data_IF_708107084772
#
_entry.id   IF_708107084772
#
_cell.length_a   1.000
_cell.length_b   1.000
_cell.length_c   1.000
_cell.angle_alpha   90.00
_cell.angle_beta   90.00
_cell.angle_gamma   90.00
#
_symmetry.space_group_name_H-M   'P 1'
#
loop_
_entity.id
_entity.type
_entity.pdbx_description
1 polymer ?
#
# COMPACT_ATOMS: atom_id res chain seq x y z
N UNK A 1 -83.25 -93.07 2.68
CA UNK A 1 -82.35 -92.64 1.67
C UNK A 1 -82.17 -91.19 2.61
N UNK A 2 -81.07 -91.06 2.96
CA UNK A 2 -80.90 -89.93 3.66
C UNK A 2 -79.90 -88.62 2.49
N UNK A 3 -80.53 -87.32 2.49
CA UNK A 3 -79.69 -86.60 1.48
C UNK A 3 -78.89 -85.71 2.78
N UNK A 4 -77.22 -85.70 2.49
CA UNK A 4 -76.53 -84.76 3.33
C UNK A 4 -76.48 -83.13 2.72
N UNK A 5 -76.95 -82.24 3.57
CA UNK A 5 -76.39 -81.00 3.36
C UNK A 5 -75.77 -80.53 4.29
N UNK A 6 -74.37 -79.86 3.26
CA UNK A 6 -73.20 -79.35 4.18
C UNK A 6 -73.62 -77.83 4.38
N UNK A 7 -72.70 -77.28 5.29
CA UNK A 7 -73.20 -75.64 5.32
C UNK A 7 -72.39 -74.80 4.60
N UNK A 8 -71.79 -74.22 3.82
CA UNK A 8 -71.03 -72.98 3.30
C UNK A 8 -70.84 -71.98 4.08
N UNK A 9 -69.11 -72.34 4.56
CA UNK A 9 -68.62 -71.30 5.44
C UNK A 9 -68.33 -69.96 4.65
N UNK A 10 -69.10 -68.78 4.97
CA UNK A 10 -68.90 -67.53 4.31
C UNK A 10 -67.25 -66.96 5.02
N UNK A 11 -66.68 -66.56 4.13
CA UNK A 11 -65.22 -66.04 4.20
C UNK A 11 -65.53 -64.64 4.31
N UNK A 12 -65.80 -64.17 5.88
CA UNK A 12 -65.41 -62.91 6.24
C UNK A 12 -64.52 -62.10 5.65
N UNK A 13 -64.21 -61.32 4.50
CA UNK A 13 -63.35 -60.64 4.03
C UNK A 13 -62.64 -59.47 5.32
N UNK A 14 -61.85 -59.74 6.28
CA UNK A 14 -60.99 -58.24 6.86
C UNK A 14 -60.62 -56.93 6.04
N UNK A 15 -61.38 -56.28 6.29
CA UNK A 15 -60.60 -55.45 5.52
C UNK A 15 -59.44 -54.79 6.48
N UNK A 16 -58.56 -55.14 6.52
CA UNK A 16 -57.04 -54.23 6.27
C UNK A 16 -57.27 -52.47 6.37
N UNK A 17 -57.65 -52.23 7.05
CA UNK A 17 -57.69 -50.49 6.99
C UNK A 17 -55.97 -50.18 7.37
N UNK A 18 -55.50 -49.68 6.41
CA UNK A 18 -54.14 -49.49 6.25
C UNK A 18 -54.15 -48.35 7.09
N UNK A 19 -52.90 -48.43 8.24
CA UNK A 19 -52.69 -47.76 9.31
C UNK A 19 -52.00 -46.45 8.71
N UNK A 20 -52.55 -45.17 8.65
CA UNK A 20 -51.74 -44.08 8.38
C UNK A 20 -50.24 -43.96 8.61
N UNK A 21 -49.40 -43.93 7.63
CA UNK A 21 -47.65 -43.58 7.50
C UNK A 21 -47.88 -42.56 8.64
N UNK A 22 -47.41 -42.45 9.67
CA UNK A 22 -46.56 -41.20 10.91
C UNK A 22 -46.36 -40.76 9.64
N UNK A 23 -46.84 -39.80 8.61
CA UNK A 23 -45.52 -38.94 8.14
C UNK A 23 -44.55 -38.12 8.91
N UNK A 24 -43.30 -37.94 8.76
CA UNK A 24 -42.25 -37.57 9.59
C UNK A 24 -42.48 -35.80 9.63
N UNK A 25 -43.08 -35.54 10.19
CA UNK A 25 -43.38 -34.17 10.71
C UNK A 25 -42.20 -33.61 11.23
N UNK A 26 -40.86 -34.58 12.33
CA UNK A 26 -39.96 -34.07 12.77
C UNK A 26 -38.85 -33.91 11.65
N UNK A 27 -38.88 -34.71 10.96
CA UNK A 27 -37.60 -34.37 9.74
C UNK A 27 -38.17 -33.34 8.73
N UNK A 28 -39.43 -33.32 8.56
CA UNK A 28 -39.98 -31.86 7.85
C UNK A 28 -39.39 -30.60 8.46
N UNK A 29 -39.36 -30.86 9.70
CA UNK A 29 -39.45 -29.64 10.21
C UNK A 29 -38.17 -28.97 10.55
N UNK A 30 -36.91 -30.01 10.96
CA UNK A 30 -35.91 -30.42 10.91
C UNK A 30 -35.47 -29.62 9.37
N UNK A 31 -35.83 -29.80 8.08
CA UNK A 31 -35.30 -29.75 7.08
C UNK A 31 -36.01 -28.11 6.95
N UNK A 32 -36.74 -27.73 7.13
CA UNK A 32 -37.23 -26.18 6.89
C UNK A 32 -36.74 -25.22 8.03
N UNK A 33 -36.26 -25.81 8.66
CA UNK A 33 -35.02 -24.87 9.86
C UNK A 33 -33.95 -24.98 9.29
N UNK A 34 -33.74 -26.10 8.68
CA UNK A 34 -32.24 -25.81 8.54
C UNK A 34 -32.24 -24.94 6.84
N UNK A 35 -33.09 -24.92 6.14
CA UNK A 35 -33.62 -24.32 4.79
C UNK A 35 -33.45 -22.69 5.34
N UNK A 36 -34.41 -22.74 6.28
CA UNK A 36 -34.40 -21.24 7.00
C UNK A 36 -33.51 -20.61 7.59
N UNK A 37 -32.35 -21.40 8.02
CA UNK A 37 -30.76 -21.40 8.43
C UNK A 37 -30.06 -20.54 7.33
N UNK A 38 -30.05 -21.27 6.60
CA UNK A 38 -29.34 -21.07 5.15
C UNK A 38 -29.97 -20.33 4.25
N UNK A 39 -31.24 -19.86 4.28
CA UNK A 39 -31.30 -18.54 3.49
C UNK A 39 -31.08 -17.51 4.43
N UNK A 40 -31.27 -17.31 5.66
CA UNK A 40 -30.87 -16.29 6.55
C UNK A 40 -29.35 -15.63 6.15
N UNK A 41 -28.63 -16.72 6.20
CA UNK A 41 -27.36 -16.66 6.37
C UNK A 41 -27.17 -16.37 4.77
N UNK A 42 -27.32 -16.91 3.60
CA UNK A 42 -27.24 -16.47 2.47
C UNK A 42 -27.61 -14.67 2.12
N UNK A 43 -28.79 -14.55 2.51
CA UNK A 43 -29.42 -13.53 2.84
C UNK A 43 -28.04 -12.51 3.65
N UNK A 44 -27.96 -12.84 4.50
CA UNK A 44 -26.60 -11.85 5.23
C UNK A 44 -25.78 -12.13 4.29
N UNK A 45 -25.27 -12.62 3.70
CA UNK A 45 -23.36 -13.03 3.02
C UNK A 45 -23.95 -11.75 1.84
N UNK A 46 -25.42 -11.96 1.25
CA UNK A 46 -25.49 -11.05 -0.31
C UNK A 46 -25.05 -9.32 0.68
N UNK A 47 -26.05 -9.10 1.97
CA UNK A 47 -26.20 -7.91 2.12
C UNK A 47 -24.49 -7.50 2.45
N UNK A 48 -23.54 -8.55 3.55
CA UNK A 48 -22.41 -8.04 3.70
C UNK A 48 -21.72 -8.02 2.22
N UNK A 49 -21.58 -8.44 1.51
CA UNK A 49 -21.05 -7.80 -0.30
C UNK A 49 -21.48 -7.07 -0.49
N UNK A 50 -22.78 -7.00 -0.52
CA UNK A 50 -23.38 -5.37 -1.04
C UNK A 50 -22.76 -4.07 -0.70
N UNK A 51 -22.67 -4.42 0.99
CA UNK A 51 -21.94 -3.16 1.38
C UNK A 51 -20.46 -3.41 1.23
N UNK A 52 -19.72 -4.43 1.70
CA UNK A 52 -18.12 -3.98 0.90
C UNK A 52 -18.39 -3.54 -0.64
N UNK A 53 -19.13 -4.08 -1.55
CA UNK A 53 -18.86 -3.06 -3.23
C UNK A 53 -19.06 -1.96 -2.87
N UNK A 54 -20.05 -1.55 -2.32
CA UNK A 54 -20.10 -0.30 -2.21
C UNK A 54 -19.16 0.70 -1.36
N UNK A 55 -18.57 -0.04 -0.57
CA UNK A 55 -17.19 0.82 0.19
C UNK A 55 -16.29 0.81 -0.37
N UNK A 56 -15.89 2.32 -0.68
CA UNK A 56 -14.15 2.12 -0.95
C UNK A 56 -13.28 2.63 -0.52
N UNK A 57 -13.32 1.77 0.83
CA UNK A 57 -12.46 1.70 1.67
C UNK A 57 -11.92 0.06 1.55
N UNK A 58 -12.95 -0.71 0.72
CA UNK A 58 -12.39 -1.97 0.25
C UNK A 58 -11.60 -2.21 -0.58
N UNK A 59 -11.39 -0.98 -1.17
CA UNK A 59 -10.72 -0.92 -2.63
C UNK A 59 -10.63 0.05 -4.02
N UNK A 60 -10.38 0.36 -4.50
CA UNK A 60 -10.78 1.72 -5.02
C UNK A 60 -11.22 0.60 -6.89
N UNK A 61 -11.27 -0.27 -6.90
CA UNK A 61 -11.92 -1.48 -7.80
C UNK A 61 -12.88 -2.18 -7.44
N UNK A 62 -14.18 -2.40 -7.82
CA UNK A 62 -15.19 -3.68 -7.47
C UNK A 62 -14.46 -4.81 -7.25
N UNK A 63 -13.60 -5.39 -8.49
CA UNK A 63 -12.12 -6.24 -8.29
C UNK A 63 -11.81 -6.50 -6.80
N UNK A 64 -11.32 -5.42 -6.32
CA UNK A 64 -10.72 -5.24 -5.08
C UNK A 64 -11.60 -5.53 -4.05
N UNK A 65 -12.52 -4.50 -3.92
CA UNK A 65 -13.87 -4.62 -2.75
C UNK A 65 -14.24 -6.09 -3.13
N UNK A 66 -14.42 -6.73 -3.71
CA UNK A 66 -14.66 -8.15 -3.98
C UNK A 66 -13.49 -9.54 -3.07
N UNK A 67 -12.68 -8.79 -3.61
CA UNK A 67 -11.12 -9.79 -3.28
C UNK A 67 -10.88 -9.83 -2.02
N UNK A 68 -11.09 -8.09 -1.21
CA UNK A 68 -10.84 -8.41 0.30
C UNK A 68 -12.13 -8.62 1.26
N UNK A 69 -13.45 -8.54 0.72
CA UNK A 69 -14.84 -9.06 1.34
C UNK A 69 -14.52 -10.72 1.20
N UNK A 70 -13.63 -10.74 0.97
CA UNK A 70 -13.54 -12.77 0.30
C UNK A 70 -12.76 -13.18 1.18
N UNK A 71 -11.73 -12.49 1.11
CA UNK A 71 -10.48 -12.65 2.44
C UNK A 71 -11.21 -12.91 3.57
N UNK A 72 -11.54 -11.52 3.85
CA UNK A 72 -12.72 -11.21 5.11
C UNK A 72 -13.94 -12.52 5.76
N UNK A 73 -14.27 -12.98 4.51
CA UNK A 73 -15.53 -14.02 4.91
C UNK A 73 -14.71 -15.87 4.73
N UNK A 74 -13.36 -15.68 4.51
CA UNK A 74 -12.90 -17.32 4.78
C UNK A 74 -12.92 -17.62 3.19
N UNK A 75 -13.00 -17.06 2.26
CA UNK A 75 -12.73 -17.51 0.95
C UNK A 75 -11.66 -17.07 -0.16
N UNK A 76 -10.19 -16.48 1.00
CA UNK A 76 -9.03 -15.87 0.87
C UNK A 76 -8.16 -16.60 -0.37
N UNK A 77 -8.64 -18.17 0.16
CA UNK A 77 -8.22 -19.08 -0.82
C UNK A 77 -8.38 -18.72 -2.43
N UNK A 78 -9.99 -19.07 -2.77
CA UNK A 78 -10.56 -18.83 -3.93
C UNK A 78 -9.89 -17.53 -4.53
N UNK A 79 -10.22 -16.44 -3.83
CA UNK A 79 -9.58 -15.40 -3.87
C UNK A 79 -7.79 -15.20 -5.13
N UNK A 80 -7.52 -15.66 -4.11
CA UNK A 80 -6.17 -16.38 -4.04
C UNK A 80 -5.65 -16.91 -5.58
N UNK A 81 -5.99 -17.83 -5.78
CA UNK A 81 -6.44 -18.63 -7.01
C UNK A 81 -7.20 -18.33 -8.47
N UNK A 82 -8.10 -17.56 -7.57
CA UNK A 82 -8.49 -16.75 -8.88
C UNK A 82 -7.23 -15.36 -10.26
N UNK A 83 -6.71 -15.30 -8.84
CA UNK A 83 -5.73 -13.82 -9.16
C UNK A 83 -5.18 -14.68 -9.73
N UNK A 84 -4.61 -16.05 -9.29
CA UNK A 84 -3.39 -17.12 -9.71
C UNK A 84 -3.51 -17.06 -11.03
N UNK A 85 -4.80 -17.11 -11.64
CA UNK A 85 -4.84 -17.94 -13.25
C UNK A 85 -4.93 -16.74 -13.84
N UNK A 86 -5.44 -15.49 -13.42
CA UNK A 86 -5.60 -14.43 -14.43
C UNK A 86 -4.41 -13.91 -14.37
N UNK A 87 -3.16 -14.02 -13.28
CA UNK A 87 -1.84 -12.94 -13.67
C UNK A 87 -1.35 -14.45 -14.54
N UNK A 88 -1.52 -15.59 -14.81
CA UNK A 88 -1.03 -16.40 -15.33
C UNK A 88 -1.11 -16.58 -16.88
N UNK A 89 -2.35 -16.15 -16.70
CA UNK A 89 -3.17 -15.97 -18.17
C UNK A 89 -2.71 -14.73 -18.92
N UNK A 90 -2.37 -13.38 -17.87
CA UNK A 90 -1.82 -12.47 -18.49
C UNK A 90 -0.09 -11.93 -18.31
N UNK A 91 0.86 -12.69 -18.45
CA UNK A 91 2.43 -12.61 -17.81
C UNK A 91 2.41 -11.09 -18.62
N UNK A 92 3.48 -10.37 -17.09
CA UNK A 92 4.32 -9.36 -18.09
C UNK A 92 4.88 -9.46 -19.45
N UNK A 93 4.70 -8.21 -20.74
CA UNK A 93 5.24 -8.10 -21.65
C UNK A 93 6.47 -8.36 -21.16
N UNK A 94 7.37 -9.43 -22.51
CA UNK A 94 9.10 -8.99 -22.35
C UNK A 94 9.25 -8.18 -23.68
N UNK A 95 10.65 -7.75 -23.17
CA UNK A 95 11.06 -6.50 -23.84
C UNK A 95 10.38 -5.06 -24.27
N UNK A 96 10.35 -4.89 -25.31
CA UNK A 96 9.54 -3.29 -25.79
C UNK A 96 10.85 -2.17 -25.46
N UNK A 97 9.89 -1.12 -25.64
CA UNK A 97 10.28 0.80 -25.41
C UNK A 97 8.98 0.94 -23.97
N UNK A 98 9.38 1.92 -23.03
CA UNK A 98 8.74 2.23 -22.59
C UNK A 98 7.91 3.56 -23.21
N UNK A 99 7.03 3.93 -23.03
CA UNK A 99 6.46 5.48 -23.52
C UNK A 99 7.71 6.45 -23.74
N UNK A 100 7.73 6.99 -24.63
CA UNK A 100 8.97 8.33 -25.05
C UNK A 100 8.86 9.31 -23.77
N UNK A 101 7.86 9.44 -23.14
CA UNK A 101 7.76 10.93 -21.94
C UNK A 101 8.10 9.78 -20.40
N UNK A 102 7.96 8.63 -20.82
CA UNK A 102 8.06 7.79 -19.05
C UNK A 102 9.31 8.22 -17.95
N UNK A 103 10.75 8.87 -18.96
CA UNK A 103 11.59 8.90 -17.91
C UNK A 103 11.78 10.79 -17.88
N UNK A 104 10.63 11.35 -18.13
CA UNK A 104 10.29 12.98 -18.31
C UNK A 104 9.95 13.15 -16.93
N UNK A 105 10.40 14.37 -16.27
CA UNK A 105 9.75 15.10 -15.38
C UNK A 105 7.63 15.01 -15.47
N UNK A 106 7.19 14.25 -14.40
CA UNK A 106 5.61 14.60 -14.85
C UNK A 106 5.39 15.11 -13.35
N UNK A 107 4.83 16.35 -13.73
CA UNK A 107 4.14 16.98 -12.34
C UNK A 107 4.59 18.27 -11.85
N UNK A 108 3.88 18.62 -11.67
CA UNK A 108 4.82 20.69 -10.91
C UNK A 108 5.70 20.61 -10.04
N UNK A 109 6.63 20.33 -11.23
CA UNK A 109 8.01 20.02 -9.53
C UNK A 109 8.66 21.53 -9.45
N UNK A 110 8.66 22.11 -8.26
CA UNK A 110 8.98 23.20 -7.73
C UNK A 110 10.39 23.48 -8.38
N UNK A 111 10.46 24.58 -9.06
CA UNK A 111 12.07 25.27 -9.80
C UNK A 111 12.90 25.65 -8.05
N UNK A 112 13.50 24.69 -8.06
CA UNK A 112 14.89 25.22 -7.21
C UNK A 112 15.20 26.68 -7.06
N UNK A 113 14.73 27.21 -5.91
CA UNK A 113 14.98 29.07 -6.22
C UNK A 113 16.40 29.18 -5.76
N UNK A 114 16.52 28.01 -4.58
CA UNK A 114 17.36 28.41 -4.00
C UNK A 114 18.92 28.20 -4.27
N UNK A 115 20.20 28.96 -4.88
CA UNK A 115 21.66 28.28 -5.36
C UNK A 115 21.98 27.50 -4.34
N UNK A 116 21.85 27.81 -2.96
CA UNK A 116 22.30 26.88 -2.32
C UNK A 116 21.23 26.66 -1.07
N UNK A 117 21.28 25.16 -0.90
CA UNK A 117 20.16 24.32 0.29
C UNK A 117 21.24 24.41 1.90
N UNK A 118 21.82 24.94 2.35
CA UNK A 118 23.16 24.65 3.29
C UNK A 118 22.58 23.38 4.28
N UNK A 119 21.20 23.38 4.98
CA UNK A 119 20.26 22.32 5.83
C UNK A 119 20.10 21.18 4.94
N UNK A 120 20.23 20.77 3.69
CA UNK A 120 19.40 19.83 3.05
C UNK A 120 20.84 18.81 2.48
N UNK A 121 20.66 17.38 2.99
CA UNK A 121 21.90 16.69 2.12
C UNK A 121 21.72 16.88 0.42
N UNK A 122 22.92 16.56 0.24
CA UNK A 122 23.21 15.98 -1.33
C UNK A 122 22.42 15.75 -2.29
N UNK A 123 21.87 16.52 -3.38
CA UNK A 123 21.15 15.27 -4.14
C UNK A 123 21.50 14.25 -4.46
N UNK A 124 21.19 12.92 -4.88
CA UNK A 124 21.84 12.05 -4.77
C UNK A 124 22.09 11.71 -6.43
N UNK A 125 22.94 11.11 -6.66
CA UNK A 125 23.88 11.11 -8.10
C UNK A 125 22.87 10.04 -8.83
N UNK A 126 23.06 10.23 -9.99
CA UNK A 126 22.61 9.40 -11.17
C UNK A 126 21.82 7.55 -11.11
N UNK A 127 20.79 7.40 -10.51
CA UNK A 127 20.60 6.02 -10.18
C UNK A 127 21.12 4.84 -11.76
N UNK A 128 21.96 4.04 -11.10
CA UNK A 128 22.17 2.76 -12.43
C UNK A 128 21.08 2.28 -12.33
N UNK A 129 20.80 1.99 -13.61
CA UNK A 129 19.74 1.46 -14.75
C UNK A 129 19.80 0.05 -14.46
N UNK A 130 18.79 -0.94 -14.23
CA UNK A 130 19.04 -2.47 -14.57
C UNK A 130 18.91 -2.78 -16.12
N UNK A 131 18.29 -2.28 -17.31
CA UNK A 131 18.76 -2.49 -18.51
C UNK A 131 19.12 -1.36 -19.16
N UNK A 132 20.02 -2.30 -19.98
CA UNK A 132 21.06 -1.29 -21.06
C UNK A 132 20.28 -1.36 -22.29
N UNK A 133 20.67 -0.50 -23.45
CA UNK A 133 21.32 1.13 -22.89
C UNK A 133 20.86 1.52 -21.84
N UNK A 134 21.05 3.06 -21.21
CA UNK A 134 20.17 3.36 -20.67
C UNK A 134 19.41 4.43 -21.24
N UNK A 135 18.00 4.78 -21.14
CA UNK A 135 17.50 5.46 -22.19
C UNK A 135 17.36 6.85 -21.49
N UNK A 136 17.37 8.12 -22.70
CA UNK A 136 17.78 9.68 -21.98
C UNK A 136 17.20 9.91 -20.93
N UNK A 137 17.02 10.14 -19.97
CA UNK A 137 16.61 10.77 -18.42
C UNK A 137 16.01 9.79 -17.67
N UNK A 138 16.55 8.73 -18.13
CA UNK A 138 16.71 7.00 -17.09
C UNK A 138 17.13 7.54 -15.82
N UNK A 139 17.08 7.07 -14.42
CA UNK A 139 17.79 7.08 -13.68
C UNK A 139 18.12 8.53 -13.05
N UNK A 140 18.00 9.79 -13.94
CA UNK A 140 18.18 11.47 -13.51
C UNK A 140 17.11 11.36 -12.30
N UNK A 141 17.26 12.03 -11.43
CA UNK A 141 16.76 13.01 -10.02
C UNK A 141 16.15 14.04 -10.61
N UNK A 142 15.03 14.24 -10.09
CA UNK A 142 14.42 15.42 -10.47
C UNK A 142 13.49 16.11 -9.07
N UNK A 143 13.94 16.85 -8.90
CA UNK A 143 13.24 17.92 -7.70
C UNK A 143 11.58 17.82 -8.02
N UNK A 144 10.42 17.81 -7.04
CA UNK A 144 9.20 17.68 -6.79
C UNK A 144 8.41 17.52 -5.74
N UNK A 145 7.45 18.24 -5.91
CA UNK A 145 6.86 18.57 -4.49
C UNK A 145 7.01 19.59 -4.14
N UNK A 146 6.21 20.68 -3.29
CA UNK A 146 6.70 21.56 -2.55
C UNK A 146 8.16 21.82 -1.65
N UNK A 147 8.61 22.90 -2.30
CA UNK A 147 9.99 23.49 -1.36
C UNK A 147 10.11 22.99 -0.07
N UNK A 148 10.80 23.24 0.54
CA UNK A 148 11.00 23.33 2.12
C UNK A 148 12.35 24.04 2.41
N UNK A 149 11.87 25.79 2.77
CA UNK A 149 12.26 26.37 3.18
C UNK A 149 13.51 26.79 1.39
N UNK A 150 13.19 26.72 0.36
CA UNK A 150 13.25 27.03 -0.79
C UNK A 150 14.35 25.88 -1.28
N UNK A 151 14.24 24.46 -0.38
CA UNK A 151 14.86 23.69 -1.09
C UNK A 151 14.25 22.05 -1.51
N UNK A 152 14.79 21.74 -1.99
CA UNK A 152 13.90 20.36 -2.87
C UNK A 152 13.99 19.51 -1.74
N UNK A 153 13.33 18.97 -1.08
CA UNK A 153 13.10 17.74 -0.43
C UNK A 153 12.91 16.61 -0.58
N UNK A 154 12.40 16.28 -1.86
CA UNK A 154 12.34 15.24 -2.46
C UNK A 154 12.42 15.33 -3.85
N UNK A 155 13.03 14.45 -4.23
CA UNK A 155 13.35 13.81 -5.72
C UNK A 155 12.69 12.47 -6.53
N UNK A 156 12.62 12.33 -7.59
CA UNK A 156 11.44 11.45 -7.89
C UNK A 156 12.46 10.96 -9.40
N UNK A 157 13.14 10.06 -9.38
CA UNK A 157 13.28 9.39 -10.84
C UNK A 157 13.19 7.64 -11.38
N UNK A 158 12.81 7.90 -12.82
CA UNK A 158 12.53 6.53 -13.32
C UNK A 158 13.31 5.74 -14.02
N UNK A 159 13.14 4.05 -13.74
CA UNK A 159 14.09 3.23 -14.33
C UNK A 159 13.18 2.17 -15.03
N UNK A 160 13.46 1.26 -16.03
CA UNK A 160 13.19 0.28 -15.79
C UNK A 160 13.53 -0.90 -14.86
N UNK A 161 12.53 -2.33 -14.67
CA UNK A 161 12.40 -2.70 -13.59
C UNK A 161 14.11 -4.14 -13.61
N UNK A 162 13.59 -4.25 -14.64
CA UNK A 162 15.11 -5.12 -15.14
C UNK A 162 15.21 -4.92 -16.48
N UNK A 163 16.65 -5.91 -17.24
CA UNK A 163 16.57 -5.92 -18.34
C UNK A 163 15.97 -6.87 -19.30
N UNK A 164 14.68 -7.86 -18.44
CA UNK A 164 14.03 -8.31 -19.38
C UNK A 164 13.05 -7.29 -20.02
N UNK A 165 11.89 -7.14 -18.58
CA UNK A 165 10.60 -6.02 -18.78
C UNK A 165 11.01 -4.76 -19.42
N UNK A 166 11.70 -4.74 -19.93
CA UNK A 166 12.04 -3.03 -20.80
C UNK A 166 10.89 -2.01 -20.94
N UNK A 167 9.99 -2.57 -20.99
CA UNK A 167 8.81 -1.78 -21.53
C UNK A 167 7.73 -1.04 -20.22
N UNK A 168 8.07 -1.44 -19.45
CA UNK A 168 7.65 -1.14 -18.09
C UNK A 168 8.54 -0.07 -17.11
N UNK A 169 8.43 0.96 -16.53
CA UNK A 169 8.85 1.78 -15.94
C UNK A 169 8.62 2.08 -14.08
N UNK A 170 8.89 1.97 -13.17
CA UNK A 170 9.49 2.17 -11.73
C UNK A 170 9.92 3.31 -11.52
N UNK A 171 9.44 3.41 -10.91
CA UNK A 171 9.13 4.81 -10.12
C UNK A 171 9.89 4.52 -8.49
N UNK A 172 10.84 5.91 -8.37
CA UNK A 172 11.56 6.30 -7.05
C UNK A 172 11.75 7.62 -6.47
N UNK A 173 11.41 7.45 -5.30
CA UNK A 173 11.49 8.92 -4.49
C UNK A 173 12.33 9.10 -3.52
N UNK A 174 13.61 9.51 -3.65
CA UNK A 174 14.12 10.08 -2.43
C UNK A 174 13.63 11.09 -1.43
N UNK A 175 13.64 11.14 -0.31
CA UNK A 175 13.68 11.98 0.81
C UNK A 175 14.68 12.20 1.48
N UNK A 176 14.86 13.93 2.31
CA UNK A 176 15.76 14.54 2.92
C UNK A 176 14.88 14.61 4.00
N UNK A 177 15.72 13.55 5.19
CA UNK A 177 15.78 13.51 6.34
C UNK A 177 15.86 14.90 7.13
N UNK A 178 16.87 16.04 6.87
CA UNK A 178 16.76 17.58 7.20
C UNK A 178 15.91 18.39 7.42
N UNK A 179 14.90 18.36 6.25
CA UNK A 179 13.95 18.93 5.45
C UNK A 179 12.25 18.33 6.15
N UNK A 180 12.36 17.05 6.12
CA UNK A 180 11.31 16.00 6.36
C UNK A 180 11.05 15.41 7.82
N UNK A 181 10.42 15.62 8.24
CA UNK A 181 9.79 14.60 9.05
C UNK A 181 8.35 13.67 8.74
N UNK A 182 8.63 12.47 9.41
CA UNK A 182 7.88 11.13 8.82
C UNK A 182 6.71 11.40 10.07
N UNK A 183 5.85 10.88 9.94
CA UNK A 183 4.77 10.37 10.61
C UNK A 183 4.31 8.96 10.08
N UNK A 184 3.44 7.90 10.78
CA UNK A 184 2.90 7.11 10.75
C UNK A 184 1.32 7.31 11.10
N UNK A 185 0.53 6.88 9.91
CA UNK A 185 -1.26 7.09 9.66
C UNK A 185 -1.50 6.12 10.22
N UNK A 186 -2.28 5.78 10.69
CA UNK A 186 -3.32 4.15 10.87
C UNK A 186 -4.61 4.78 9.82
N UNK A 187 -4.70 3.58 9.63
CA UNK A 187 -5.70 3.63 8.50
C UNK A 187 -7.50 3.28 9.25
N UNK A 188 -8.38 3.17 8.55
CA UNK A 188 -9.93 2.72 9.29
C UNK A 188 -9.94 1.65 9.73
N UNK A 189 -9.09 0.31 9.52
CA UNK A 189 -8.90 -0.89 9.69
C UNK A 189 -7.34 -1.27 10.07
N UNK A 190 -6.55 -0.71 9.19
CA UNK A 190 -4.74 -1.60 9.58
C UNK A 190 -4.35 -0.27 10.68
N UNK A 191 -4.19 -0.37 11.77
CA UNK A 191 -3.52 -1.54 12.28
C UNK A 191 -5.43 -2.48 13.29
N UNK A 192 -6.18 -1.65 13.25
CA UNK A 192 -7.24 -2.20 13.90
C UNK A 192 -7.22 -1.19 15.32
N UNK A 193 -8.03 -1.18 16.19
CA UNK A 193 -7.96 -0.67 18.21
C UNK A 193 -7.90 0.69 17.73
N UNK A 194 -8.16 1.32 17.09
CA UNK A 194 -8.67 2.82 17.40
C UNK A 194 -9.18 3.54 18.61
N UNK A 195 -9.23 4.66 19.01
CA UNK A 195 -9.17 6.12 18.00
C UNK A 195 -7.89 5.72 18.40
N UNK A 196 -6.91 6.70 17.07
CA UNK A 196 -5.66 6.97 16.85
C UNK A 196 -5.25 8.75 16.48
N UNK A 197 -4.09 8.68 17.07
CA UNK A 197 -3.98 10.66 17.30
C UNK A 197 -3.53 10.87 15.43
N UNK A 198 -2.89 10.10 14.62
CA UNK A 198 -2.51 10.26 13.34
C UNK A 198 -3.61 9.11 12.55
N UNK A 199 -4.81 9.46 11.75
CA UNK A 199 -5.94 8.56 11.04
C UNK A 199 -6.40 9.44 9.71
N UNK A 200 -6.45 8.48 8.52
CA UNK A 200 -7.29 8.75 8.05
C UNK A 200 -8.43 9.40 7.84
N UNK A 201 -9.23 10.38 7.50
CA UNK A 201 -8.14 11.07 6.68
C UNK A 201 -7.40 12.08 7.25
N UNK A 202 -6.17 12.48 6.52
CA UNK A 202 -5.42 13.71 6.63
C UNK A 202 -5.97 14.82 6.87
N UNK A 203 -5.94 15.78 8.02
CA UNK A 203 -6.18 16.87 8.39
C UNK A 203 -6.09 17.83 7.91
N UNK A 204 -7.11 19.02 8.15
CA UNK A 204 -6.96 20.12 7.38
C UNK A 204 -5.23 20.84 8.07
N UNK A 205 -5.01 20.70 9.13
CA UNK A 205 -4.11 21.57 10.15
C UNK A 205 -2.63 20.24 9.22
N UNK A 206 -2.63 19.14 9.58
CA UNK A 206 -1.33 18.09 8.91
C UNK A 206 -1.28 18.73 7.29
N UNK A 207 -2.02 18.88 7.08
CA UNK A 207 -2.19 19.10 5.38
C UNK A 207 -1.12 20.29 5.02
N UNK A 208 -0.58 21.45 5.75
CA UNK A 208 -0.55 22.59 5.55
C UNK A 208 1.02 22.50 5.77
N UNK A 209 1.64 21.31 5.73
CA UNK A 209 3.37 21.02 6.04
C UNK A 209 3.28 19.94 5.53
N UNK A 210 2.60 19.14 4.29
CA UNK A 210 2.49 17.76 4.00
C UNK A 210 3.75 17.90 2.72
N UNK A 211 4.48 17.14 2.37
CA UNK A 211 5.35 17.14 1.52
C UNK A 211 4.84 15.82 0.40
N UNK A 212 4.69 14.53 1.11
CA UNK A 212 4.56 13.47 0.33
C UNK A 212 3.54 12.22 1.17
N UNK A 213 3.02 11.89 0.55
CA UNK A 213 2.17 10.20 1.35
C UNK A 213 2.30 8.90 0.22
N UNK A 214 2.48 8.07 1.06
CA UNK A 214 2.88 6.43 0.56
C UNK A 214 2.06 5.62 1.55
N UNK A 215 2.23 4.55 0.94
CA UNK A 215 1.77 2.99 1.67
C UNK A 215 2.06 2.93 2.63
N UNK A 216 1.87 1.87 3.35
CA UNK A 216 2.71 1.20 4.81
C UNK A 216 2.76 -0.23 3.78
N UNK A 217 2.82 -0.92 4.96
CA UNK A 217 3.22 -2.72 4.53
C UNK A 217 1.76 -3.37 4.30
N UNK A 218 2.13 -4.71 4.37
CA UNK A 218 0.52 -5.56 4.33
C UNK A 218 -0.57 -5.39 5.26
N UNK A 219 -1.74 -6.26 5.04
CA UNK A 219 -2.72 -6.33 6.34
C UNK A 219 -1.42 -6.41 7.39
N UNK A 220 -2.52 -6.60 8.74
CA UNK A 220 -1.21 -6.84 9.94
C UNK A 220 -1.22 -8.53 9.88
N UNK A 221 -2.64 -9.14 9.33
CA UNK A 221 -2.31 -10.88 9.54
C UNK A 221 -1.48 -11.47 8.80
N UNK A 222 -0.86 -10.70 7.73
CA UNK A 222 0.02 -10.64 6.78
C UNK A 222 1.82 -10.59 6.66
N UNK A 223 1.58 -9.09 7.44
CA UNK A 223 3.02 -8.62 7.67
C UNK A 223 3.74 -9.48 8.63
N UNK A 224 3.22 -10.47 9.59
CA UNK A 224 4.23 -11.21 10.10
C UNK A 224 5.23 -10.52 11.51
N UNK A 225 4.35 -8.94 11.57
CA UNK A 225 4.90 -8.36 12.61
C UNK A 225 4.20 -7.28 13.23
N UNK A 226 4.68 -6.86 14.11
CA UNK A 226 3.89 -5.83 15.02
C UNK A 226 3.45 -4.11 14.68
N UNK A 227 2.66 -3.73 15.48
CA UNK A 227 2.79 -2.35 15.21
C UNK A 227 2.82 -1.26 16.36
N UNK A 228 3.22 -0.62 16.60
CA UNK A 228 3.28 0.95 17.64
C UNK A 228 3.21 1.72 17.46
N UNK A 229 2.37 2.63 18.02
CA UNK A 229 2.21 4.20 17.90
C UNK A 229 1.18 4.46 19.15
N UNK A 230 1.30 6.17 19.43
CA UNK A 230 0.70 6.74 20.04
C UNK A 230 0.83 6.27 21.69
N UNK A 231 1.99 6.20 22.39
CA UNK A 231 3.06 4.91 23.25
C UNK A 231 2.23 3.88 23.16
N UNK A 232 1.72 2.87 22.38
CA UNK A 232 0.62 2.43 22.67
C UNK A 232 1.37 0.69 21.77
N UNK A 233 1.41 -0.67 22.17
CA UNK A 233 1.91 -1.86 21.61
C UNK A 233 0.65 -2.43 21.17
N UNK A 234 0.02 -1.87 20.10
CA UNK A 234 -1.44 -2.26 19.38
C UNK A 234 -1.25 -3.77 18.92
N UNK A 235 -0.11 -4.13 18.60
CA UNK A 235 0.23 -5.46 17.53
C UNK A 235 1.51 -5.70 18.52
N UNK A 236 1.93 -6.97 19.09
CA UNK A 236 3.11 -7.09 19.50
C UNK A 236 4.33 -7.28 18.45
N UNK A 237 5.17 -6.21 18.60
CA UNK A 237 6.62 -6.18 17.76
C UNK A 237 7.15 -7.69 17.97
N UNK A 238 7.60 -7.86 16.40
CA UNK A 238 8.33 -9.33 16.74
C UNK A 238 10.32 -9.25 16.56
N UNK A 239 10.51 -10.11 16.90
CA UNK A 239 12.27 -9.78 17.44
C UNK A 239 12.68 -9.89 15.86
N UNK A 240 13.07 -9.64 14.94
CA UNK A 240 14.40 -10.12 13.33
C UNK A 240 13.36 -9.44 12.51
N UNK A 241 12.12 -9.06 12.75
CA UNK A 241 10.88 -8.32 11.75
C UNK A 241 11.85 -6.78 11.25
N UNK A 242 11.75 -6.51 9.89
CA UNK A 242 11.89 -5.77 9.34
C UNK A 242 11.04 -4.51 9.79
N UNK A 243 11.38 -3.14 10.38
CA UNK A 243 10.72 -2.48 11.16
C UNK A 243 11.06 -1.14 10.70
N UNK A 244 10.30 0.26 10.22
CA UNK A 244 10.41 1.15 9.96
C UNK A 244 9.87 1.71 11.02
N UNK A 245 11.22 2.32 12.00
CA UNK A 245 11.03 3.15 13.44
C UNK A 245 11.22 4.73 13.09
N UNK A 246 9.91 5.16 13.59
CA UNK A 246 10.41 6.46 13.91
C UNK A 246 10.10 7.20 15.19
N UNK A 247 10.88 8.55 15.19
CA UNK A 247 11.75 8.89 16.62
C UNK A 247 10.71 10.28 16.60
N UNK A 248 10.80 11.00 17.59
CA UNK A 248 10.12 12.46 18.71
C UNK A 248 10.84 13.55 17.44
N UNK A 249 12.15 13.33 16.81
CA UNK A 249 12.38 14.21 16.24
C UNK A 249 12.29 14.26 14.38
N UNK A 250 11.14 12.88 14.15
CA UNK A 250 10.76 13.11 12.81
C UNK A 250 11.30 12.41 11.84
N UNK A 251 12.34 11.87 12.26
CA UNK A 251 13.23 11.19 11.65
C UNK A 251 13.00 9.77 11.12
N UNK A 252 13.38 8.62 10.42
CA UNK A 252 12.52 7.82 10.44
C UNK A 252 14.31 6.35 10.03
N UNK A 253 13.90 5.52 10.75
CA UNK A 253 14.82 4.42 10.56
C UNK A 253 14.48 3.03 10.18
N UNK A 254 15.01 2.25 9.34
CA UNK A 254 14.20 0.83 9.06
C UNK A 254 15.86 -0.24 9.57
N UNK A 255 15.05 -1.15 10.33
CA UNK A 255 16.07 -2.10 10.58
C UNK A 255 15.36 -3.40 11.21
N UNK A 256 16.09 -4.50 11.24
CA UNK A 256 15.43 -5.84 11.97
C UNK A 256 15.64 -5.18 13.17
N UNK A 257 14.23 -5.74 14.29
CA UNK A 257 13.89 -5.29 14.99
C UNK A 257 14.44 -6.00 16.25
N UNK A 258 14.89 -5.79 17.51
CA UNK A 258 15.90 -6.12 18.22
C UNK A 258 17.46 -6.17 18.24
N UNK A 259 17.88 -5.69 16.88
CA UNK A 259 19.18 -6.39 16.74
C UNK A 259 19.95 -4.69 15.88
N UNK A 260 18.95 -3.83 14.84
CA UNK A 260 19.30 -2.79 14.09
C UNK A 260 18.37 -1.67 14.95
N UNK A 261 17.53 -2.21 15.10
CA UNK A 261 16.41 -0.88 15.72
C UNK A 261 16.11 -1.40 16.93
N UNK A 262 15.56 -0.95 17.85
CA UNK A 262 14.80 -1.41 19.07
C UNK A 262 13.82 -0.30 19.96
N UNK A 263 13.55 -0.51 20.70
CA UNK A 263 12.72 0.31 21.53
C UNK A 263 13.32 1.39 22.53
N UNK A 264 13.18 2.51 22.38
CA UNK A 264 13.47 3.93 23.01
C UNK A 264 13.06 4.72 23.40
N UNK A 265 13.14 5.38 24.51
CA UNK A 265 12.54 6.78 24.95
C UNK A 265 11.71 7.41 23.77
N UNK A 266 12.75 7.62 22.46
CA UNK A 266 12.55 8.35 21.54
C UNK A 266 11.69 8.02 20.45
N UNK A 267 11.60 6.45 20.40
CA UNK A 267 10.71 5.53 19.39
C UNK A 267 8.99 6.26 19.80
N UNK A 268 8.14 7.20 18.94
CA UNK A 268 6.77 7.38 18.78
C UNK A 268 5.78 6.04 18.13
N UNK A 269 6.78 5.93 16.66
CA UNK A 269 5.67 4.84 16.04
C UNK A 269 6.58 3.76 15.62
N UNK A 270 6.28 2.18 15.32
CA UNK A 270 7.15 1.38 14.59
C UNK A 270 5.29 0.58 13.74
N UNK A 271 6.24 0.02 12.59
CA UNK A 271 5.48 -0.68 11.86
C UNK A 271 6.17 -1.73 11.07
N UNK A 272 5.98 -2.83 11.41
CA UNK A 272 7.20 -4.03 10.93
C UNK A 272 5.59 -4.85 9.93
N UNK A 273 6.84 -5.29 8.87
CA UNK A 273 6.55 -6.02 7.79
C UNK A 273 7.97 -7.11 7.14
N UNK A 274 7.35 -8.17 7.11
CA UNK A 274 7.99 -9.16 6.79
C UNK A 274 9.58 -9.02 7.25
N UNK A 275 10.45 -9.38 6.22
CA UNK A 275 11.91 -9.74 7.22
C UNK A 275 13.04 -8.62 5.92
N UNK A 276 13.65 -8.20 6.44
CA UNK A 276 14.66 -7.37 5.50
C UNK A 276 15.07 -7.34 4.03
N UNK A 277 14.73 -7.20 3.01
CA UNK A 277 15.23 -7.41 1.78
C UNK A 277 16.33 -6.85 1.43
N UNK A 278 17.07 -5.77 2.07
CA UNK A 278 18.83 -5.08 1.79
C UNK A 278 18.94 -5.29 2.76
N UNK A 279 20.16 -5.44 3.53
CA UNK A 279 21.02 -5.42 4.28
C UNK A 279 22.37 -5.15 4.09
N UNK A 280 23.12 -4.66 4.69
CA UNK A 280 24.21 -3.68 4.47
C UNK A 280 24.79 -3.37 3.07
N UNK A 281 23.48 -2.72 2.71
CA UNK A 281 23.71 -1.99 1.03
C UNK A 281 23.69 -3.19 0.02
N UNK A 282 23.59 -4.79 0.62
CA UNK A 282 23.29 -5.87 -0.57
C UNK A 282 21.93 -6.46 -0.18
N UNK A 283 21.28 -6.67 -1.36
CA UNK A 283 19.87 -7.73 -1.47
C UNK A 283 20.16 -8.93 -0.46
N UNK A 284 19.15 -9.39 0.80
CA UNK A 284 19.89 -10.37 1.50
C UNK A 284 19.83 -11.94 0.54
N UNK A 285 20.25 -12.63 1.34
CA UNK A 285 20.40 -14.18 0.57
C UNK A 285 19.44 -14.79 0.14
N UNK A 286 18.85 -15.81 -0.27
CA UNK A 286 17.37 -16.25 -0.62
C UNK A 286 16.38 -15.77 -0.72
N UNK A 287 16.51 -14.03 -1.43
CA UNK A 287 15.33 -13.52 -2.22
C UNK A 287 14.62 -14.43 -3.63
N UNK A 288 13.67 -15.23 -3.11
CA UNK A 288 13.04 -15.79 -4.24
C UNK A 288 11.64 -15.76 -3.86
N UNK A 289 10.80 -15.66 -4.96
CA UNK A 289 9.61 -15.10 -5.29
C UNK A 289 8.46 -16.87 -5.49
N UNK A 290 9.58 -17.73 -5.02
CA UNK A 290 8.41 -18.59 -4.44
C UNK A 290 8.22 -18.94 -3.16
N UNK A 291 8.95 -17.94 -1.90
CA UNK A 291 9.14 -18.36 -1.04
C UNK A 291 8.24 -17.30 -0.29
N UNK A 292 6.73 -17.63 -0.59
CA UNK A 292 5.77 -17.02 -0.12
C UNK A 292 5.28 -16.77 1.45
N UNK A 293 6.03 -17.47 1.99
CA UNK A 293 6.04 -17.36 3.53
C UNK A 293 7.49 -16.82 4.34
N UNK A 294 8.05 -16.01 3.49
CA UNK A 294 8.75 -15.45 4.33
C UNK A 294 8.87 -13.98 3.39
N UNK A 295 8.69 -13.93 2.10
CA UNK A 295 8.45 -12.50 1.30
C UNK A 295 6.90 -11.91 0.89
N UNK A 296 6.13 -12.52 1.52
CA UNK A 296 4.73 -12.30 1.18
C UNK A 296 4.01 -13.26 0.28
N UNK A 297 2.54 -13.49 0.68
CA UNK A 297 1.94 -14.55 -0.62
C UNK A 297 1.92 -13.33 -1.51
N UNK A 298 2.42 -13.42 -2.85
CA UNK A 298 2.29 -12.93 -3.82
C UNK A 298 0.93 -13.31 -4.57
N UNK A 299 0.21 -12.09 -4.67
CA UNK A 299 -0.94 -13.01 -5.88
C UNK A 299 -0.89 -13.73 -7.01
N UNK A 300 -1.05 -14.92 -6.47
CA UNK A 300 -1.08 -16.10 -7.57
C UNK A 300 0.41 -17.14 -7.34
N UNK A 301 1.20 -16.75 -6.59
CA UNK A 301 2.86 -17.50 -6.79
C UNK A 301 3.62 -16.43 -8.01
N UNK A 302 2.89 -15.48 -8.75
CA UNK A 302 3.06 -14.65 -9.54
C UNK A 302 4.33 -13.74 -8.94
N UNK A 303 5.63 -14.18 -10.02
CA UNK A 303 6.65 -13.23 -9.10
C UNK A 303 6.65 -11.70 -9.65
N UNK A 304 5.94 -11.48 -10.54
CA UNK A 304 5.94 -10.50 -11.43
C UNK A 304 4.94 -9.60 -11.38
N UNK A 305 4.32 -8.76 -10.18
CA UNK A 305 3.68 -8.01 -9.69
C UNK A 305 4.00 -6.36 -9.55
N UNK A 306 2.74 -5.91 -8.69
CA UNK A 306 3.32 -4.52 -8.69
C UNK A 306 3.80 -4.28 -6.91
N UNK A 307 4.74 -3.87 -7.09
CA UNK A 307 5.49 -3.94 -5.55
C UNK A 307 5.95 -2.41 -5.19
N UNK A 308 5.98 -2.26 -3.98
CA UNK A 308 6.78 -1.34 -3.23
C UNK A 308 7.67 -1.65 -2.15
N UNK A 309 8.71 -0.71 -2.22
CA UNK A 309 9.65 -0.93 -0.70
C UNK A 309 10.41 0.20 -0.30
N UNK A 310 10.62 0.31 0.55
CA UNK A 310 11.92 2.04 1.06
C UNK A 310 12.86 1.10 2.16
N UNK A 311 13.55 1.98 1.64
CA UNK A 311 14.73 2.08 2.55
C UNK A 311 15.90 2.92 2.65
N UNK A 312 16.33 2.88 3.94
CA UNK A 312 17.05 4.20 4.54
C UNK A 312 18.70 3.72 4.52
N UNK A 313 19.31 4.76 3.62
CA UNK A 313 20.84 5.34 2.92
C UNK A 313 21.28 5.81 4.23
N UNK A 314 22.92 5.23 4.50
CA UNK A 314 23.55 5.51 5.00
C UNK A 314 24.00 7.23 5.84
N UNK A 315 23.34 8.22 4.98
CA UNK A 315 22.99 9.51 5.56
C UNK A 315 21.58 10.10 6.23
N UNK A 316 20.26 8.82 6.43
CA UNK A 316 19.79 8.83 7.04
C UNK A 316 18.12 9.07 6.12
N UNK A 317 18.88 9.47 4.70
CA UNK A 317 17.65 9.67 3.47
C UNK A 317 17.16 8.53 3.55
N UNK A 318 15.80 8.56 2.65
CA UNK A 318 15.06 7.64 2.74
C UNK A 318 14.27 7.42 1.23
N UNK A 319 14.47 6.61 0.68
CA UNK A 319 14.33 5.88 -0.73
C UNK A 319 12.59 4.96 -0.93
N UNK A 320 11.92 5.23 -1.20
CA UNK A 320 10.45 4.60 -2.00
C UNK A 320 10.89 4.11 -3.28
N UNK A 321 10.67 3.08 -3.45
CA UNK A 321 10.42 2.33 -4.36
C UNK A 321 9.13 1.56 -5.02
N UNK A 322 8.31 2.33 -6.03
CA UNK A 322 6.86 1.51 -6.29
C UNK A 322 6.75 1.11 -8.00
N UNK A 323 6.16 0.20 -8.33
CA UNK A 323 5.79 0.25 -9.44
C UNK A 323 5.24 -1.21 -10.27
N UNK A 324 4.91 -1.10 -11.68
CA UNK A 324 4.24 -2.74 -12.17
C UNK A 324 5.93 -3.74 -12.10
N UNK A 325 5.55 -5.03 -12.50
CA UNK A 325 6.20 -5.82 -13.10
C UNK A 325 7.47 -6.04 -12.34
N UNK A 326 7.51 -5.96 -10.83
CA UNK A 326 8.50 -6.04 -10.18
C UNK A 326 8.74 -7.83 -9.19
N UNK A 327 9.80 -8.51 -9.55
CA UNK A 327 10.19 -9.81 -8.40
C UNK A 327 10.57 -9.14 -7.35
N UNK A 328 10.64 -9.60 -6.19
CA UNK A 328 11.14 -9.34 -4.97
C UNK A 328 12.71 -8.70 -4.63
N UNK A 329 13.30 -9.90 -5.92
CA UNK A 329 14.79 -9.69 -5.99
C UNK A 329 14.68 -8.37 -7.05
N UNK A 330 13.95 -7.88 -7.75
CA UNK A 330 14.15 -6.52 -8.56
C UNK A 330 14.28 -5.33 -7.52
N UNK A 331 12.83 -5.63 -6.88
CA UNK A 331 12.81 -4.68 -5.83
C UNK A 331 13.96 -4.30 -4.94
N UNK A 332 14.58 -5.74 -4.31
CA UNK A 332 15.81 -4.99 -3.45
C UNK A 332 17.16 -4.82 -4.31
N UNK A 333 17.15 -5.34 -5.67
CA UNK A 333 18.27 -4.87 -6.38
C UNK A 333 18.26 -3.19 -6.63
N UNK A 334 17.27 -2.38 -6.93
CA UNK A 334 16.81 -0.86 -7.12
C UNK A 334 16.74 -0.69 -6.08
N UNK A 335 16.62 -1.22 -4.81
CA UNK A 335 16.68 -0.29 -3.50
C UNK A 335 18.24 -0.18 -3.11
N UNK A 336 18.98 -0.92 -3.41
CA UNK A 336 20.26 -1.43 -2.84
C UNK A 336 20.97 -0.93 -3.95
N UNK A 337 21.21 -0.35 -5.54
CA UNK A 337 21.34 0.85 -6.58
C UNK A 337 21.03 1.92 -5.87
N UNK A 338 20.10 2.06 -5.63
CA UNK A 338 19.78 3.89 -4.67
C UNK A 338 20.39 3.71 -3.54
N UNK A 339 21.44 3.06 -2.96
CA UNK A 339 22.10 3.18 -1.85
C UNK A 339 21.78 2.89 -0.69
N UNK A 340 20.18 2.10 -0.58
CA UNK A 340 19.60 2.26 0.85
C UNK A 340 20.51 1.02 1.24
N UNK A 341 21.10 0.99 2.57
CA UNK A 341 21.94 -0.03 3.36
C UNK A 341 21.09 -0.90 3.99
N UNK A 342 19.61 -0.73 4.69
CA UNK A 342 18.87 -1.18 5.01
C UNK A 342 17.49 -1.18 4.23
N UNK A 343 16.67 -1.92 3.63
CA UNK A 343 15.19 -1.91 2.94
C UNK A 343 14.24 -3.30 3.41
N UNK A 344 13.14 -2.69 3.53
CA UNK A 344 12.24 -3.51 3.40
C UNK A 344 11.17 -3.52 2.60
N UNK A 345 9.93 -4.32 2.34
CA UNK A 345 8.93 -4.25 1.41
C UNK A 345 8.08 -3.91 2.23
N UNK A 346 7.35 -2.96 0.94
CA UNK A 346 6.05 -2.40 1.35
C UNK A 346 4.47 -3.39 0.73
N UNK A 347 3.11 -2.90 0.81
CA UNK A 347 2.32 -3.19 0.21
C UNK A 347 2.90 -3.42 -0.99
N UNK A 348 2.10 -4.65 -1.86
CA UNK A 348 2.10 -5.24 -3.10
C UNK A 348 1.06 -5.07 -3.34
N UNK A 349 0.61 -5.31 -5.11
CA UNK A 349 -0.58 -5.17 -5.70
C UNK A 349 -0.98 -4.16 -6.43
N UNK A 350 -1.60 -3.62 -7.00
CA UNK A 350 -1.85 -2.46 -8.39
C UNK A 350 -2.61 -1.72 -6.97
N UNK A 351 -4.21 -2.22 -6.23
CA UNK A 351 -4.30 -1.19 -5.31
C UNK A 351 -4.19 -0.64 -4.63
N UNK A 352 -2.87 -1.36 -3.83
CA UNK A 352 -2.15 -0.97 -2.67
C UNK A 352 -1.19 0.33 -3.09
N UNK A 353 -0.17 -0.17 -3.76
CA UNK A 353 0.89 0.66 -4.48
C UNK A 353 0.42 2.30 -4.39
N UNK A 354 0.59 3.09 -3.61
CA UNK A 354 0.78 4.46 -4.28
C UNK A 354 1.59 5.80 -3.61
N UNK A 355 2.01 6.54 -4.23
CA UNK A 355 3.16 7.45 -3.69
C UNK A 355 2.55 8.49 -4.57
N UNK A 356 2.33 9.96 -3.60
CA UNK A 356 1.63 10.86 -3.91
C UNK A 356 2.66 12.38 -3.21
N UNK A 357 3.21 13.03 -4.09
CA UNK A 357 3.93 14.69 -3.81
C UNK A 357 2.81 15.28 -3.99
N UNK A 358 2.68 16.50 -2.89
CA UNK A 358 1.78 17.67 -3.06
C UNK A 358 2.89 19.58 -3.25
N UNK A 359 2.20 19.43 -4.32
CA UNK A 359 2.88 21.11 -4.87
C UNK A 359 2.33 22.32 -4.37
N UNK A 360 1.24 22.58 -3.54
CA UNK A 360 0.43 23.57 -2.99
C UNK A 360 1.12 24.74 -3.51
N UNK A 361 0.52 25.64 -3.67
CA UNK A 361 1.08 27.42 -3.94
C UNK A 361 1.17 27.91 -1.99
N UNK A 362 2.23 28.87 -2.26
CA UNK A 362 2.56 29.75 -1.29
C UNK A 362 1.61 29.67 0.04
N UNK A 363 1.96 28.75 1.04
CA UNK A 363 0.81 29.67 2.06
C UNK A 363 -0.49 28.47 2.14
N UNK A 364 -0.33 27.74 0.91
CA UNK A 364 -1.89 26.54 0.48
C UNK A 364 -1.52 25.71 1.15
N UNK A 365 -2.46 24.84 1.74
CA UNK A 365 -2.20 23.65 2.10
C UNK A 365 -2.32 22.40 1.28
N UNK A 366 -1.62 20.82 1.32
CA UNK A 366 -1.63 20.11 0.25
C UNK A 366 -3.39 19.51 0.00
N UNK A 367 -3.86 19.10 -0.83
CA UNK A 367 -4.71 18.68 -1.58
C UNK A 367 -4.93 17.37 -2.76
N UNK A 368 -5.97 16.93 -2.50
CA UNK A 368 -5.77 16.39 -3.81
C UNK A 368 -5.24 16.75 -5.53
N UNK A 369 -5.99 18.31 -5.67
CA UNK A 369 -5.97 18.86 -6.62
C UNK A 369 -4.28 19.42 -6.98
N UNK A 370 -3.95 19.92 -6.19
CA UNK A 370 -2.09 19.96 -5.89
C UNK A 370 -1.27 18.34 -5.82
N UNK A 371 -1.51 17.64 -5.81
CA UNK A 371 -0.87 16.14 -5.87
C UNK A 371 -0.68 15.68 -6.73
N UNK A 372 0.58 15.04 -7.17
CA UNK A 372 1.05 14.33 -8.41
C UNK A 372 1.23 12.78 -7.84
N UNK A 373 0.92 11.52 -8.28
CA UNK A 373 1.40 10.42 -8.38
C UNK A 373 2.88 10.27 -8.42
N UNK A 374 3.87 9.76 -8.08
CA UNK A 374 4.67 9.24 -8.49
C UNK A 374 5.15 8.34 -10.05
N UNK A 375 4.08 7.03 -9.94
CA UNK A 375 3.67 6.53 -11.49
C UNK A 375 2.06 7.09 -12.00
N UNK A 376 1.45 7.89 -12.95
CA UNK A 376 0.42 7.92 -13.75
C UNK A 376 -0.52 6.69 -13.31
N UNK A 377 -0.41 5.60 -13.26
CA UNK A 377 -1.15 4.28 -13.30
C UNK A 377 -1.16 3.90 -11.57
N UNK A 378 -0.59 4.58 -10.62
CA UNK A 378 -1.11 3.77 -8.98
C UNK A 378 -2.17 4.68 -8.96
N UNK A 379 -3.09 3.39 -8.81
CA UNK A 379 -3.97 3.23 -8.13
C UNK A 379 -4.80 4.23 -6.78
N UNK A 380 -6.32 4.75 -6.50
CA UNK A 380 -6.27 5.52 -5.45
C UNK A 380 -6.17 6.89 -5.52
N UNK A 381 -5.29 7.32 -7.14
CA UNK A 381 -5.11 8.78 -7.22
C UNK A 381 -4.87 9.88 -6.15
N UNK A 382 -4.49 10.70 -6.60
CA UNK A 382 -4.33 11.61 -5.58
C UNK A 382 -4.70 11.79 -4.42
N UNK A 383 -6.37 11.54 -4.32
CA UNK A 383 -7.41 11.70 -3.42
C UNK A 383 -7.47 10.92 -1.77
N UNK A 384 -6.27 9.61 -2.45
CA UNK A 384 -6.22 8.31 -1.07
C UNK A 384 -6.45 8.95 -0.16
N UNK A 385 -4.95 9.65 0.68
CA UNK A 385 -4.62 9.47 1.86
C UNK A 385 -5.95 10.36 2.75
N UNK A 386 -6.64 11.50 1.64
CA UNK A 386 -7.77 12.46 2.36
C UNK A 386 -9.46 12.07 2.44
N UNK A 387 -9.14 10.75 1.51
CA UNK A 387 -10.52 9.82 2.26
C UNK A 387 -10.42 9.51 3.56
N UNK A 388 -11.96 10.07 3.42
CA UNK A 388 -12.40 9.25 5.22
C UNK A 388 -12.29 7.78 5.52
N UNK A 389 -12.60 7.10 4.26
CA UNK A 389 -13.13 5.52 3.89
C UNK A 389 -11.73 4.66 3.96
N UNK A 390 -10.29 5.54 3.79
CA UNK A 390 -9.00 4.54 3.42
C UNK A 390 -8.65 3.91 4.84
N UNK A 391 -8.29 2.71 4.20
CA UNK A 391 -8.47 1.19 5.45
C UNK A 391 -6.94 1.28 5.99
N UNK A 392 -5.88 1.29 4.79
CA UNK A 392 -4.55 1.13 5.27
C UNK A 392 -4.26 2.30 5.75
N UNK A 393 -2.78 1.39 6.77
CA UNK A 393 -1.67 2.52 7.38
C UNK A 393 -1.24 2.97 5.83
N UNK A 394 -0.51 4.39 6.09
CA UNK A 394 -0.28 4.80 5.36
C UNK A 394 1.65 5.92 6.28
N UNK A 395 2.44 6.14 5.71
CA UNK A 395 3.51 7.23 5.87
C UNK A 395 3.02 8.78 5.07
N UNK A 396 3.63 10.04 5.99
CA UNK A 396 3.43 10.81 5.18
C UNK A 396 4.78 11.64 5.96
N UNK A 397 5.34 12.26 4.93
CA UNK A 397 6.11 13.22 4.73
C UNK A 397 5.90 14.60 5.01
N UNK A 398 6.43 15.25 5.98
CA UNK A 398 6.06 16.61 6.35
C UNK A 398 7.12 17.83 6.44
N UNK A 399 7.02 18.99 5.87
CA UNK A 399 8.12 19.59 6.20
C UNK A 399 8.25 20.02 7.41
N UNK A 400 9.88 20.09 7.85
CA UNK A 400 9.84 20.53 9.31
C UNK A 400 10.03 21.95 9.42
N UNK A 401 10.59 22.47 8.47
CA UNK A 401 10.18 23.89 8.89
C UNK A 401 8.63 24.48 8.27
N UNK A 402 8.21 25.75 9.14
CA UNK A 402 6.91 26.00 8.35
C UNK A 402 7.29 26.85 6.82
N UNK A 403 5.96 26.10 6.23
CA UNK A 403 6.11 27.34 4.71
C UNK A 403 6.19 28.33 5.03
N UNK A 404 6.69 29.36 5.78
CA UNK A 404 6.23 30.87 6.49
C UNK A 404 7.82 31.35 6.45
N UNK A 405 8.80 30.26 6.10
CA UNK A 405 9.95 31.35 6.19
C UNK A 405 9.76 32.23 5.29
N UNK A 406 9.08 32.94 5.06
CA UNK A 406 9.45 34.49 3.98
C UNK A 406 10.47 34.55 4.09
N UNK A 407 11.10 34.35 2.72
CA UNK A 407 12.36 35.18 2.34
C UNK A 407 12.00 36.60 1.93
N UNK A 408 11.82 37.40 2.90
CA UNK A 408 11.63 38.57 2.41
C UNK A 408 13.12 39.43 1.90
N UNK A 409 12.58 39.02 -0.05
CA UNK A 409 13.26 39.55 -0.86
C UNK A 409 13.06 41.36 -0.42
N UNK A 410 14.20 42.05 0.03
CA UNK A 410 14.44 43.67 0.14
C UNK A 410 14.08 43.69 -1.39
N UNK A 411 12.51 44.57 -1.41
CA UNK A 411 12.52 45.13 -2.92
C UNK A 411 13.86 45.96 -3.45
N UNK A 412 13.90 45.78 -4.19
CA UNK A 412 14.95 46.17 -4.92
C UNK A 412 14.62 47.63 -5.80
N UNK A 413 15.03 49.30 -4.66
CA UNK A 413 14.46 49.65 -4.81
C UNK A 413 15.09 50.47 -6.34
N UNK A 414 14.79 50.57 -7.47
CA UNK A 414 14.94 50.73 -8.88
C UNK A 414 14.86 52.54 -8.70
N UNK A 415 16.30 53.12 -8.00
CA UNK A 415 16.57 54.77 -8.25
C UNK A 415 16.41 54.74 -9.55
N UNK A 416 15.25 55.53 -10.00
CA UNK A 416 15.43 56.33 -11.51
C UNK A 416 15.89 57.70 -11.30
N UNK A 417 17.28 57.36 -11.64
CA UNK A 417 18.14 59.02 -11.82
C UNK A 417 17.61 59.68 -13.08
N UNK A 418 16.44 60.54 -12.90
CA UNK A 418 16.21 61.15 -14.00
C UNK A 418 17.62 62.61 -14.25
N UNK A 419 18.50 62.34 -15.58
CA UNK A 419 19.22 62.94 -15.88
C UNK A 419 18.81 64.46 -16.65
N UNK A 420 18.84 65.72 -16.17
CA UNK A 420 18.28 66.66 -16.55
C UNK A 420 19.50 67.24 -17.95
N UNK A 421 19.25 66.65 -19.01
CA UNK A 421 20.43 67.76 -19.68
C UNK A 421 20.15 69.44 -20.10
N UNK A 422 20.77 70.39 -19.18
CA UNK A 422 21.28 71.42 -19.51
C UNK A 422 21.55 71.85 -20.97
#
# INVERSE_FOLDING_TARGET
MAASTSPRHARSRSSRRGQPKKKNYRRRRITVAIIGVVVIFLAWLGISLGLALTNQSYGSSLSARFAEWGRDHGIGGIVTWAEQEWYALNPPKKGGKPPSDAFKKKGNGAKAIASTCPDALPKPGTMPTPAQPPQPSEGVWQPVGRLVANCAAVYETYVRPDAIHTSYVVGLAWMDPKLLSASLYSGSQVPGGGPFARTAPISTNAATSLVAAFNAGFRMQDAQGGYYTDAKTIIPLVAGKASAVIYKDGTMDIGAWGTQVAMTPDVVSVRQNLDLIVDQGKAVAGLSASDNSRWGATLGGSALVWRSGMGVRRNGSIVFVGGPSMTITALADLLSKAGCQRAMELDINTDWVNFVTFAPALGQPANPANGSLLISSMSGGTSRYFASWWTRDFFTMSARYAANATSTIPASTTTTTTSKHR
#
